data_IF_620768532906
#
_entry.id   IF_620768532906
#
_cell.length_a   1.000
_cell.length_b   1.000
_cell.length_c   1.000
_cell.angle_alpha   90.00
_cell.angle_beta   90.00
_cell.angle_gamma   90.00
#
_symmetry.space_group_name_H-M   'P 1'
#
loop_
_entity.id
_entity.type
_entity.pdbx_description
1 polymer ?
#
# COMPACT_ATOMS: atom_id res chain seq x y z
N UNK A 1 -9.18 9.52 -6.23
CA UNK A 1 -8.32 8.07 -5.14
C UNK A 1 -7.56 8.03 -5.48
N UNK A 2 -6.53 8.96 -4.12
CA UNK A 2 -4.85 8.78 -4.65
C UNK A 2 -4.67 7.29 -4.06
N UNK A 3 -5.67 7.00 -2.41
CA UNK A 3 -5.44 6.15 -2.09
C UNK A 3 -5.39 4.94 -2.53
N UNK A 4 -6.48 4.77 -4.01
CA UNK A 4 -6.56 3.48 -4.61
C UNK A 4 -5.24 3.35 -5.33
N UNK A 5 -4.70 4.38 -5.96
CA UNK A 5 -3.73 4.76 -7.19
C UNK A 5 -2.70 4.04 -6.23
N UNK A 6 -2.17 4.54 -4.76
CA UNK A 6 -0.84 4.29 -4.47
C UNK A 6 -0.96 2.98 -3.90
N UNK A 7 -1.68 2.78 -3.19
CA UNK A 7 -1.79 1.49 -2.54
C UNK A 7 -1.99 0.31 -4.01
N UNK A 8 -2.95 0.38 -4.79
CA UNK A 8 -3.04 -0.85 -6.07
C UNK A 8 -1.64 -0.47 -6.56
N UNK A 9 -0.82 0.68 -6.84
CA UNK A 9 0.49 0.28 -7.24
C UNK A 9 1.20 0.09 -6.41
N UNK A 10 1.36 -0.23 -4.81
CA UNK A 10 2.56 -0.69 -4.21
C UNK A 10 2.07 -2.30 -4.16
N UNK A 11 0.99 -2.79 -4.09
CA UNK A 11 0.64 -4.25 -3.57
C UNK A 11 0.58 -5.16 -5.36
N UNK A 12 0.48 -3.73 -6.18
CA UNK A 12 0.39 -4.70 -7.33
C UNK A 12 1.96 -5.08 -8.32
N UNK A 13 2.81 -4.09 -7.77
CA UNK A 13 4.66 -4.39 -8.01
C UNK A 13 4.58 -5.61 -7.16
N UNK A 14 4.16 -5.99 -6.47
CA UNK A 14 4.10 -7.01 -5.34
C UNK A 14 3.64 -8.28 -5.55
N UNK A 15 2.29 -8.20 -5.91
CA UNK A 15 1.35 -8.95 -6.15
C UNK A 15 1.05 -9.57 -7.90
N UNK A 16 2.06 -8.30 -8.69
CA UNK A 16 1.89 -9.02 -10.01
C UNK A 16 3.04 -9.55 -10.61
N UNK A 17 4.57 -9.53 -9.64
CA UNK A 17 5.59 -10.24 -9.99
C UNK A 17 5.73 -11.60 -9.00
N UNK A 18 4.60 -12.08 -8.57
CA UNK A 18 4.37 -13.04 -8.11
C UNK A 18 3.86 -14.50 -9.29
N UNK A 19 3.02 -14.24 -9.81
CA UNK A 19 2.33 -14.94 -10.79
C UNK A 19 2.56 -14.84 -12.04
N UNK A 20 3.43 -14.01 -12.86
CA UNK A 20 3.90 -14.08 -13.98
C UNK A 20 5.17 -13.70 -14.34
N UNK A 21 6.56 -14.40 -14.59
CA UNK A 21 7.59 -13.89 -15.21
C UNK A 21 7.17 -12.90 -16.47
N UNK A 22 5.81 -12.23 -16.96
CA UNK A 22 5.95 -11.36 -17.75
C UNK A 22 5.90 -10.10 -17.24
N UNK A 23 6.34 -9.09 -17.76
CA UNK A 23 6.48 -7.26 -17.87
C UNK A 23 5.52 -6.93 -17.42
N UNK A 24 4.02 -7.51 -17.22
CA UNK A 24 2.71 -6.44 -17.34
C UNK A 24 2.66 -5.84 -16.10
N UNK A 25 3.38 -4.82 -16.43
CA UNK A 25 3.17 -3.26 -15.37
C UNK A 25 1.76 -3.16 -15.40
N UNK A 26 0.92 -2.72 -13.88
CA UNK A 26 -0.28 -2.67 -13.94
C UNK A 26 -0.12 -1.36 -14.58
N UNK A 27 -0.77 -0.54 -15.00
CA UNK A 27 -0.93 0.68 -15.77
C UNK A 27 -2.19 1.57 -15.24
N UNK A 28 -2.60 1.33 -13.96
CA UNK A 28 -3.26 1.69 -12.76
C UNK A 28 -4.57 1.40 -13.27
N UNK A 29 -5.37 1.94 -11.79
CA UNK A 29 -6.60 1.87 -11.96
C UNK A 29 -7.57 2.31 -12.90
N UNK A 30 -7.15 3.55 -13.89
CA UNK A 30 -7.60 4.48 -14.53
C UNK A 30 -6.86 4.03 -16.06
N UNK A 31 -6.77 2.76 -16.15
CA UNK A 31 -6.31 2.43 -17.55
C UNK A 31 -7.16 1.95 -18.14
N UNK A 32 -7.47 1.93 -19.30
CA UNK A 32 -8.28 1.14 -19.96
C UNK A 32 -8.68 0.12 -19.91
N UNK A 33 -7.75 -0.87 -19.37
CA UNK A 33 -8.29 -2.24 -19.35
C UNK A 33 -8.70 -2.82 -18.11
N UNK A 34 -8.52 -1.29 -16.64
CA UNK A 34 -9.14 -1.60 -15.62
C UNK A 34 -10.66 -0.90 -15.63
N UNK A 35 -10.52 0.34 -16.99
CA UNK A 35 -11.98 1.05 -16.89
C UNK A 35 -12.69 0.13 -17.47
N UNK A 36 -12.18 -0.84 -18.10
CA UNK A 36 -13.41 -1.59 -19.61
C UNK A 36 -13.91 -3.19 -18.02
N UNK A 37 -12.98 -3.60 -17.72
CA UNK A 37 -13.40 -4.93 -16.54
C UNK A 37 -14.33 -4.20 -15.58
N UNK A 38 -14.24 -3.15 -15.33
CA UNK A 38 -15.22 -2.36 -14.19
C UNK A 38 -14.93 -2.19 -12.83
N UNK A 39 -14.58 -0.82 -12.56
CA UNK A 39 -14.91 -0.41 -11.13
C UNK A 39 -15.66 0.04 -10.53
N UNK A 40 -16.71 0.07 -9.27
CA UNK A 40 -17.59 0.74 -9.02
C UNK A 40 -17.53 1.93 -8.72
N UNK A 41 -16.27 2.46 -8.30
CA UNK A 41 -15.60 3.71 -7.82
C UNK A 41 -15.66 4.57 -8.97
N UNK A 42 -14.55 3.81 -9.49
CA UNK A 42 -14.38 4.61 -10.88
C UNK A 42 -15.20 4.80 -11.96
N UNK A 43 -16.28 4.07 -11.91
CA UNK A 43 -17.39 4.11 -13.06
C UNK A 43 -18.53 5.54 -12.09
N UNK A 44 -18.41 5.34 -10.86
CA UNK A 44 -19.00 6.33 -10.36
C UNK A 44 -18.12 7.88 -10.20
N UNK A 45 -17.28 7.88 -9.78
CA UNK A 45 -16.25 8.87 -9.65
C UNK A 45 -15.78 9.76 -10.81
N UNK A 46 -15.03 8.79 -11.63
CA UNK A 46 -14.61 9.04 -12.76
C UNK A 46 -15.69 9.42 -13.92
N UNK A 47 -16.62 8.48 -13.96
CA UNK A 47 -17.04 8.87 -15.20
C UNK A 47 -18.40 9.12 -15.35
N UNK A 48 -19.44 9.06 -14.49
CA UNK A 48 -20.76 9.81 -14.12
C UNK A 48 -20.45 11.36 -13.64
N UNK A 49 -19.19 11.21 -12.53
CA UNK A 49 -19.60 12.41 -11.63
C UNK A 49 -18.50 14.01 -12.02
N UNK A 50 -17.03 12.86 -12.99
CA UNK A 50 -16.23 13.86 -13.57
C UNK A 50 -15.47 14.04 -12.38
N UNK A 51 -15.63 13.60 -11.27
CA UNK A 51 -14.44 13.50 -10.31
C UNK A 51 -13.34 12.58 -10.32
N UNK A 52 -12.25 13.41 -9.64
CA UNK A 52 -11.03 12.44 -9.73
C UNK A 52 -10.93 11.69 -8.40
N UNK A 53 -11.46 12.34 -7.29
CA UNK A 53 -11.84 11.39 -5.71
C UNK A 53 -12.67 11.77 -5.80
N UNK A 54 -13.03 10.45 -4.35
CA UNK A 54 -14.87 10.54 -4.13
C UNK A 54 -14.91 12.18 -2.96
N UNK A 55 -13.70 11.97 -2.56
CA UNK A 55 -13.62 13.54 -1.53
C UNK A 55 -14.51 14.63 -2.58
N UNK A 56 -13.92 14.60 -3.46
CA UNK A 56 -14.25 15.96 -4.20
C UNK A 56 -15.86 16.11 -4.66
N UNK A 57 -16.74 14.43 -4.33
CA UNK A 57 -17.75 14.37 -4.92
C UNK A 57 -18.77 15.13 -3.97
N UNK A 58 -19.73 15.79 -4.02
CA UNK A 58 -20.66 16.78 -3.38
C UNK A 58 -21.82 15.61 -2.31
N UNK A 59 -21.86 14.01 -3.02
CA UNK A 59 -22.84 13.55 -2.40
C UNK A 59 -21.57 12.23 -1.18
N UNK A 60 -20.46 13.11 -1.12
CA UNK A 60 -19.37 11.93 -0.13
C UNK A 60 -19.53 11.43 0.87
N UNK A 61 -19.95 12.57 1.17
CA UNK A 61 -20.80 11.88 3.23
C UNK A 61 -21.90 11.24 3.50
N UNK A 62 -23.11 11.13 2.16
CA UNK A 62 -23.86 10.45 2.31
C UNK A 62 -24.16 9.05 1.09
N UNK A 63 -22.56 8.64 0.59
CA UNK A 63 -22.30 8.06 -0.17
C UNK A 63 -22.61 6.23 0.20
N UNK A 64 -23.62 5.63 0.22
CA UNK A 64 -23.96 4.24 0.68
C UNK A 64 -22.41 3.11 0.15
N UNK A 65 -22.05 3.62 -1.04
CA UNK A 65 -20.76 2.54 -1.17
C UNK A 65 -19.95 2.79 -0.62
N UNK A 66 -19.70 4.23 -0.71
CA UNK A 66 -18.92 4.13 0.22
C UNK A 66 -18.27 4.05 1.87
N UNK A 67 -19.97 4.07 2.60
CA UNK A 67 -19.85 3.97 3.68
C UNK A 67 -19.78 2.64 4.00
N UNK A 68 -20.59 1.62 2.95
CA UNK A 68 -19.96 -0.26 2.87
C UNK A 68 -18.66 0.13 2.89
N UNK A 69 -17.97 0.59 2.12
CA UNK A 69 -16.45 0.22 1.69
C UNK A 69 -15.64 0.42 2.86
N UNK A 70 -15.81 1.73 3.42
CA UNK A 70 -15.51 1.75 4.82
C UNK A 70 -15.65 0.88 6.19
N UNK A 71 -16.72 0.91 5.80
CA UNK A 71 -17.55 -0.87 7.40
C UNK A 71 -16.76 -1.86 7.24
N UNK A 72 -16.67 -2.64 5.97
CA UNK A 72 -15.79 -3.53 4.91
C UNK A 72 -14.09 -3.48 5.18
N UNK A 73 -13.41 -2.54 4.96
CA UNK A 73 -12.51 -2.09 5.03
C UNK A 73 -11.76 -2.08 6.67
N UNK A 74 -12.61 -1.89 7.82
CA UNK A 74 -12.04 -2.03 9.33
C UNK A 74 -12.30 -3.39 9.99
N UNK A 75 -12.47 -4.02 9.55
CA UNK A 75 -12.36 -5.18 9.73
C UNK A 75 -11.80 -6.29 8.72
N UNK A 76 -12.09 -6.37 7.17
CA UNK A 76 -11.17 -7.31 6.51
C UNK A 76 -10.67 -6.54 5.32
N UNK A 77 -9.42 -7.19 5.24
CA UNK A 77 -8.32 -6.92 3.99
C UNK A 77 -9.00 -7.65 2.66
N UNK A 78 -9.36 -7.43 1.87
CA UNK A 78 -9.32 -7.85 0.60
C UNK A 78 -7.54 -8.95 -0.13
N UNK A 79 -7.22 -8.12 -1.64
CA UNK A 79 -6.28 -8.13 -1.97
C UNK A 79 -5.60 -6.83 -1.68
N UNK A 80 -5.76 -6.26 -1.04
CA UNK A 80 -5.55 -4.61 -0.80
C UNK A 80 -5.54 -4.75 1.29
N UNK A 81 -4.28 -3.79 1.76
CA UNK A 81 -4.36 -3.56 2.99
C UNK A 81 -5.31 -2.50 3.24
N UNK A 82 -6.45 -2.60 4.39
CA UNK A 82 -7.17 -1.63 5.12
C UNK A 82 -6.89 -0.90 6.14
N UNK A 83 -6.11 -1.34 6.84
CA UNK A 83 -5.82 -1.21 8.12
C UNK A 83 -5.60 0.51 8.48
N UNK A 84 -4.93 1.15 7.27
CA UNK A 84 -4.79 2.37 7.89
C UNK A 84 -5.72 3.41 6.95
N UNK A 85 -6.85 2.67 6.65
CA UNK A 85 -7.34 3.32 5.45
C UNK A 85 -8.49 4.66 6.45
N UNK A 86 -8.74 4.53 7.85
CA UNK A 86 -9.07 5.71 8.09
C UNK A 86 -8.09 6.63 8.68
N UNK A 87 -7.25 6.66 8.71
CA UNK A 87 -5.92 7.28 8.90
C UNK A 87 -5.74 8.41 8.11
N UNK A 88 -5.56 7.72 6.74
CA UNK A 88 -5.30 7.92 5.78
C UNK A 88 -6.37 9.15 5.08
N UNK A 89 -7.48 8.83 5.18
CA UNK A 89 -8.96 9.63 4.77
C UNK A 89 -8.62 10.96 6.10
N UNK A 90 -8.60 10.63 7.22
CA UNK A 90 -8.21 11.83 8.40
C UNK A 90 -6.88 12.62 7.76
N UNK A 91 -5.90 12.16 7.51
CA UNK A 91 -4.59 12.43 7.03
C UNK A 91 -5.25 13.94 5.86
N UNK A 92 -5.88 12.65 4.63
CA UNK A 92 -5.79 13.86 3.58
C UNK A 92 -7.05 14.91 4.20
N UNK A 93 -8.04 14.60 4.69
CA UNK A 93 -8.77 16.00 4.90
C UNK A 93 -8.06 16.92 6.22
N UNK A 94 -7.18 16.64 6.95
CA UNK A 94 -6.45 17.49 7.65
C UNK A 94 -5.22 18.37 6.46
N UNK A 95 -4.41 17.79 6.12
CA UNK A 95 -3.17 18.30 5.37
C UNK A 95 -3.30 18.10 4.14
N UNK A 96 -4.80 17.63 3.21
CA UNK A 96 -4.69 18.21 1.87
C UNK A 96 -4.20 16.79 0.92
N UNK A 97 -4.20 16.37 -0.13
CA UNK A 97 -3.72 15.57 -0.92
C UNK A 97 -2.07 15.50 -1.29
N UNK A 98 -1.84 16.55 -1.43
CA UNK A 98 -0.52 16.81 -2.13
C UNK A 98 0.63 16.04 -0.87
N UNK A 99 0.62 16.66 0.21
CA UNK A 99 1.26 16.44 1.23
C UNK A 99 1.15 14.85 1.84
N UNK A 100 -0.24 14.21 1.31
CA UNK A 100 -0.84 12.70 1.22
C UNK A 100 0.10 12.08 0.06
N UNK A 101 0.13 12.76 -0.85
CA UNK A 101 1.00 12.23 -2.02
C UNK A 101 2.67 11.79 -1.65
N UNK A 102 3.23 13.29 -1.08
CA UNK A 102 4.56 12.93 -0.95
C UNK A 102 4.72 12.00 -0.12
N UNK A 103 4.10 11.89 1.13
CA UNK A 103 4.43 10.84 2.26
C UNK A 103 4.19 9.13 1.57
N UNK A 104 3.24 9.59 0.75
CA UNK A 104 3.68 7.91 -0.13
C UNK A 104 4.46 8.27 -1.01
N UNK A 105 4.91 8.72 -1.82
CA UNK A 105 6.48 8.45 -2.57
C UNK A 105 7.33 8.40 -1.60
N UNK A 106 7.45 9.03 -0.50
CA UNK A 106 8.74 8.16 0.57
C UNK A 106 8.69 6.32 0.69
N UNK A 107 6.71 6.28 1.08
CA UNK A 107 6.57 4.62 1.09
C UNK A 107 7.13 4.35 0.17
N UNK A 108 7.01 4.57 -0.92
CA UNK A 108 6.93 3.67 -1.77
C UNK A 108 8.55 3.42 -2.39
N UNK A 109 9.30 4.38 -2.25
CA UNK A 109 10.84 4.90 -2.41
C UNK A 109 11.52 3.36 -1.09
N UNK A 110 11.17 3.85 -0.02
CA UNK A 110 11.64 2.63 0.99
C UNK A 110 11.24 1.26 0.63
N UNK A 111 10.06 1.24 0.31
CA UNK A 111 9.50 -0.23 -0.73
C UNK A 111 10.31 -0.65 -1.56
N UNK A 112 10.71 -0.12 -2.37
CA UNK A 112 11.55 -0.32 -3.49
C UNK A 112 12.76 -0.98 -3.15
N UNK A 113 13.29 -0.37 -2.17
CA UNK A 113 15.02 -0.11 -2.14
C UNK A 113 14.83 -1.83 -1.01
N UNK A 114 13.49 -1.85 0.06
CA UNK A 114 13.72 -3.22 0.50
C UNK A 114 13.28 -4.55 -0.41
N UNK A 115 12.46 -4.02 -1.46
CA UNK A 115 12.57 -4.97 -2.50
C UNK A 115 13.80 -5.47 -3.30
N UNK A 116 14.62 -4.54 -3.47
CA UNK A 116 15.64 -4.79 -4.52
C UNK A 116 16.50 -5.39 -3.50
N UNK A 117 16.92 -5.17 -2.06
CA UNK A 117 18.00 -5.52 -1.51
C UNK A 117 17.56 -6.65 -0.40
N UNK A 118 16.47 -7.04 0.04
CA UNK A 118 16.06 -7.54 0.77
C UNK A 118 15.38 -8.94 0.75
N UNK A 119 14.98 -9.17 -0.91
CA UNK A 119 14.12 -10.12 -1.26
C UNK A 119 14.23 -11.26 -1.78
N UNK A 120 13.69 -12.32 -0.87
CA UNK A 120 13.63 -13.70 -1.28
C UNK A 120 12.98 -14.10 -1.91
N UNK A 121 11.91 -13.71 -2.18
CA UNK A 121 11.26 -14.38 -3.72
C UNK A 121 9.67 -14.10 -2.71
N UNK A 122 9.64 -14.47 -1.34
CA UNK A 122 8.63 -14.71 -0.27
C UNK A 122 8.22 -13.74 0.70
N UNK A 123 9.33 -12.69 0.28
CA UNK A 123 8.99 -11.72 1.61
C UNK A 123 8.16 -10.17 0.56
N UNK A 124 7.71 -10.30 -0.66
CA UNK A 124 7.27 -9.03 -1.02
C UNK A 124 5.90 -8.63 -0.16
N UNK A 125 4.88 -9.30 0.25
CA UNK A 125 3.67 -9.52 0.95
C UNK A 125 3.96 -8.73 2.06
N UNK A 126 4.88 -9.19 3.15
CA UNK A 126 5.04 -8.91 4.01
C UNK A 126 5.72 -7.08 3.92
N UNK A 127 6.62 -6.57 2.96
CA UNK A 127 7.39 -5.36 2.82
C UNK A 127 6.03 -4.84 2.19
N UNK A 128 5.45 -5.06 1.54
CA UNK A 128 3.90 -4.52 1.01
C UNK A 128 3.57 -3.90 2.37
N UNK A 129 3.00 -4.55 2.97
CA UNK A 129 1.94 -4.68 4.58
C UNK A 129 2.50 -3.82 5.37
N UNK A 130 3.82 -3.70 5.52
CA UNK A 130 5.41 -3.24 6.38
C UNK A 130 4.94 -1.77 5.70
N UNK A 131 5.55 -1.88 4.85
CA UNK A 131 5.10 -0.03 4.19
C UNK A 131 4.03 0.80 3.91
N UNK A 132 2.93 -0.28 3.81
CA UNK A 132 1.26 0.83 4.40
C UNK A 132 1.29 0.89 5.52
N UNK A 133 1.79 0.16 6.75
CA UNK A 133 0.97 0.31 8.35
C UNK A 133 2.17 0.82 9.07
N UNK A 134 3.39 0.58 8.90
CA UNK A 134 4.75 1.37 9.95
C UNK A 134 4.70 2.64 9.30
N UNK A 135 5.31 3.55 10.19
CA UNK A 135 5.47 4.99 9.66
C UNK A 135 6.82 4.51 9.56
N UNK A 136 6.77 6.47 8.58
CA UNK A 136 7.94 6.36 7.54
C UNK A 136 9.46 5.99 8.25
N UNK A 137 9.49 7.05 9.38
CA UNK A 137 10.65 7.21 10.48
C UNK A 137 11.39 5.91 10.66
N UNK A 138 9.87 4.88 11.29
CA UNK A 138 10.48 3.40 11.65
C UNK A 138 10.87 2.74 10.49
N UNK A 139 10.58 2.68 9.35
CA UNK A 139 10.61 1.76 8.42
C UNK A 139 12.23 2.34 7.46
N UNK A 140 12.43 3.68 7.39
CA UNK A 140 13.66 3.95 7.09
C UNK A 140 15.10 3.58 8.22
N UNK A 141 14.46 3.72 9.03
CA UNK A 141 15.72 3.37 10.47
C UNK A 141 15.53 1.77 10.26
N UNK A 142 14.90 1.11 10.07
CA UNK A 142 14.93 -0.26 9.92
C UNK A 142 15.73 -1.12 8.53
N UNK A 143 15.68 -0.04 7.41
CA UNK A 143 16.20 -0.28 6.35
C UNK A 143 17.65 0.15 6.48
N UNK A 144 18.04 1.05 7.20
CA UNK A 144 19.38 1.32 7.73
C UNK A 144 19.98 0.66 8.83
N UNK A 145 19.37 0.40 9.61
CA UNK A 145 20.14 -1.06 10.78
C UNK A 145 20.19 -2.40 10.13
N UNK A 146 19.01 -2.65 9.16
CA UNK A 146 18.70 -3.78 8.34
C UNK A 146 20.37 -3.82 7.34
N UNK A 147 20.02 -2.37 6.85
CA UNK A 147 21.91 -2.51 5.59
C UNK A 147 23.07 -3.10 6.24
N UNK A 148 23.55 -2.44 7.43
CA UNK A 148 24.25 -2.14 8.34
C UNK A 148 24.71 -3.41 8.99
N UNK A 149 23.66 -4.72 9.16
CA UNK A 149 23.54 -5.84 9.71
C UNK A 149 24.08 -6.22 9.09
N UNK A 150 23.53 -6.24 7.58
CA UNK A 150 23.43 -7.79 6.39
C UNK A 150 24.54 -7.68 5.51
N UNK A 151 25.51 -6.50 5.42
CA UNK A 151 26.83 -6.64 4.79
C UNK A 151 27.47 -7.80 4.52
N UNK A 152 27.66 -8.16 3.03
CA UNK A 152 28.02 -9.39 3.18
C UNK A 152 27.63 -10.37 2.58
N UNK A 153 26.36 -10.36 3.41
CA UNK A 153 25.20 -11.58 3.06
C UNK A 153 24.41 -12.19 2.13
N UNK A 154 24.07 -13.10 2.02
CA UNK A 154 23.23 -14.10 1.02
C UNK A 154 22.21 -13.40 1.39
N UNK A 155 21.16 -12.79 -0.40
CA UNK A 155 19.94 -12.40 -0.41
C UNK A 155 19.13 -13.62 0.81
N UNK A 156 19.32 -14.39 0.98
CA UNK A 156 18.04 -14.93 2.03
C UNK A 156 18.32 -14.84 3.48
N UNK A 157 19.36 -14.47 3.45
CA UNK A 157 20.01 -14.44 5.12
C UNK A 157 19.58 -12.68 5.21
N UNK A 158 20.43 -11.66 4.23
CA UNK A 158 19.52 -10.54 4.26
C UNK A 158 17.65 -10.26 4.59
N UNK A 159 17.38 -11.78 3.72
CA UNK A 159 15.45 -11.33 3.84
C UNK A 159 15.24 -11.56 5.36
N UNK A 160 15.76 -12.63 6.32
CA UNK A 160 15.96 -13.12 7.57
C UNK A 160 15.88 -11.83 8.33
N UNK A 161 17.26 -10.94 8.24
CA UNK A 161 17.63 -9.66 9.41
C UNK A 161 16.04 -8.69 8.73
N UNK A 162 15.84 -8.44 7.78
CA UNK A 162 15.18 -7.68 7.70
C UNK A 162 13.71 -7.63 8.03
N UNK A 163 12.95 -9.47 7.70
CA UNK A 163 11.44 -9.89 8.45
C UNK A 163 12.57 -10.00 10.13
N UNK A 164 13.48 -10.14 10.75
CA UNK A 164 13.57 -10.40 12.36
C UNK A 164 13.32 -8.62 12.88
N UNK A 165 13.44 -7.84 11.98
CA UNK A 165 13.35 -6.22 12.41
C UNK A 165 12.34 -5.85 12.12
N UNK A 166 11.42 -6.08 11.25
CA UNK A 166 9.95 -6.06 11.09
C UNK A 166 9.37 -6.25 12.07
N UNK A 167 9.60 -7.85 12.35
CA UNK A 167 8.59 -8.23 13.57
C UNK A 167 8.90 -7.57 14.55
N UNK A 168 9.96 -7.62 14.89
CA UNK A 168 10.60 -7.03 16.14
C UNK A 168 9.74 -5.34 16.58
N UNK A 169 9.60 -4.60 15.85
CA UNK A 169 9.07 -3.31 15.52
C UNK A 169 7.62 -3.91 15.73
N UNK A 170 7.13 -4.38 14.86
CA UNK A 170 5.74 -5.07 14.55
C UNK A 170 4.92 -5.24 16.22
N UNK A 171 5.57 -6.26 16.54
CA UNK A 171 5.22 -6.71 18.33
C UNK A 171 5.34 -5.72 19.14
N UNK A 172 6.59 -4.92 18.80
CA UNK A 172 6.30 -3.28 19.92
C UNK A 172 5.58 -2.22 19.84
N UNK A 173 5.16 -1.90 18.71
CA UNK A 173 3.78 -1.27 18.11
C UNK A 173 2.85 -1.91 17.77
N UNK A 174 2.36 -3.25 18.03
CA UNK A 174 1.05 -3.90 17.91
C UNK A 174 0.63 -3.54 16.35
N UNK A 175 2.13 -3.32 15.26
CA UNK A 175 1.11 -3.62 13.50
C UNK A 175 0.98 -4.98 13.10
N UNK A 176 -0.07 -5.01 12.42
CA UNK A 176 -0.34 -6.33 11.81
C UNK A 176 0.16 -6.32 10.26
N UNK A 177 1.20 -7.13 10.11
CA UNK A 177 1.88 -7.50 8.85
C UNK A 177 1.62 -8.83 8.26
N UNK A 178 0.36 -8.94 8.46
CA UNK A 178 -0.30 -9.39 7.21
C UNK A 178 -1.63 -9.16 6.73
N UNK A 179 -2.56 -9.80 6.11
CA UNK A 179 -3.62 -9.36 5.55
C UNK A 179 -4.90 -10.15 6.66
N UNK A 180 -6.12 -9.15 7.12
CA UNK A 180 -6.79 -9.47 7.81
C UNK A 180 -7.65 -10.23 6.65
N UNK A 181 -8.28 -11.13 7.45
CA UNK A 181 -9.45 -12.47 6.76
C UNK A 181 -10.63 -12.17 7.26
#
# INVERSE_FOLDING_TARGET
MPHFRLQCWEMQQATHSCHTQTESRCAGCKSYARMAVGCPFITCAVKKKGVEFCRQCTENGECERWKKHRESGKQHDSFKCYQKLEDDISSICKHGINEFEKRQEIREHVLKEMLLEFNDGRSKSCYCIAATVMKIDELQDILTKARQQSKGMQPKEKAKVMHSMLELISNDKGYLLKLRK
#
